data_IF_285694058965
#
_entry.id   IF_285694058965
#
_cell.length_a   1.000
_cell.length_b   1.000
_cell.length_c   1.000
_cell.angle_alpha   90.00
_cell.angle_beta   90.00
_cell.angle_gamma   90.00
#
_symmetry.space_group_name_H-M   'P 1'
#
loop_
_entity.id
_entity.type
_entity.pdbx_description
1 polymer ?
#
# COMPACT_ATOMS: atom_id res chain seq x y z
N UNK A 1 15.05 -28.44 -22.85
CA UNK A 1 14.01 -27.30 -22.21
C UNK A 1 14.50 -26.00 -22.84
N UNK A 2 13.89 -25.33 -23.45
CA UNK A 2 14.52 -23.98 -24.41
C UNK A 2 13.32 -23.19 -23.64
N UNK A 3 13.39 -22.48 -22.44
CA UNK A 3 13.16 -21.41 -21.73
C UNK A 3 12.78 -19.97 -22.56
N UNK A 4 11.72 -19.63 -23.34
CA UNK A 4 11.49 -17.98 -23.77
C UNK A 4 11.07 -17.42 -22.61
N UNK A 5 11.82 -16.10 -22.39
CA UNK A 5 11.51 -15.52 -21.87
C UNK A 5 10.69 -14.64 -21.99
N UNK A 6 9.08 -14.64 -21.32
CA UNK A 6 8.26 -13.61 -22.03
C UNK A 6 8.61 -12.60 -21.25
N UNK A 7 8.65 -11.39 -22.57
CA UNK A 7 8.64 -10.04 -22.09
C UNK A 7 7.85 -9.48 -21.25
N UNK A 8 8.01 -8.96 -19.26
CA UNK A 8 7.46 -8.80 -18.82
C UNK A 8 7.50 -6.94 -19.22
N UNK A 9 6.93 -6.82 -20.00
CA UNK A 9 6.53 -4.72 -20.37
C UNK A 9 5.52 -4.40 -19.25
N UNK A 10 6.58 -4.12 -17.94
CA UNK A 10 6.15 -3.46 -16.68
C UNK A 10 5.93 -2.10 -17.55
N UNK A 11 4.82 -1.34 -18.02
CA UNK A 11 4.45 -0.20 -18.32
C UNK A 11 5.09 0.85 -17.19
N UNK A 12 6.06 1.07 -17.60
CA UNK A 12 6.80 2.60 -16.69
C UNK A 12 5.68 3.46 -15.96
N UNK A 13 5.39 3.90 -15.31
CA UNK A 13 4.64 5.10 -14.93
C UNK A 13 4.72 6.42 -15.85
N UNK A 14 3.60 6.89 -16.69
CA UNK A 14 2.98 7.67 -17.72
C UNK A 14 4.41 8.88 -17.50
N UNK A 15 5.59 9.36 -17.58
CA UNK A 15 6.86 10.12 -17.62
C UNK A 15 5.92 11.28 -18.40
N UNK A 16 5.18 12.49 -18.46
CA UNK A 16 5.31 13.39 -18.92
C UNK A 16 5.53 13.66 -20.11
N UNK A 17 7.04 13.73 -20.22
CA UNK A 17 7.93 13.89 -21.16
C UNK A 17 8.97 12.45 -21.75
N UNK A 18 9.11 12.67 -23.12
CA UNK A 18 10.22 11.39 -23.13
C UNK A 18 10.97 11.59 -24.43
N UNK A 19 12.13 10.97 -24.69
CA UNK A 19 12.98 11.50 -25.87
C UNK A 19 13.68 12.20 -25.51
N UNK A 20 13.87 13.26 -26.94
CA UNK A 20 14.27 14.67 -27.31
C UNK A 20 14.08 15.96 -26.09
N UNK A 21 12.28 15.89 -25.63
CA UNK A 21 11.76 17.13 -25.14
C UNK A 21 12.18 16.61 -23.68
N UNK A 22 12.70 15.27 -22.89
CA UNK A 22 13.10 15.46 -21.74
C UNK A 22 14.31 15.98 -21.42
N UNK A 23 15.33 15.48 -22.18
CA UNK A 23 16.48 15.97 -22.85
C UNK A 23 16.79 17.32 -22.70
N UNK A 24 15.89 18.27 -23.67
CA UNK A 24 16.00 19.46 -23.34
C UNK A 24 15.68 20.32 -22.26
N UNK A 25 14.73 19.29 -21.34
CA UNK A 25 14.30 19.79 -20.35
C UNK A 25 15.33 19.73 -19.09
N UNK A 26 16.23 18.88 -19.12
CA UNK A 26 17.55 18.73 -18.07
C UNK A 26 18.90 19.45 -18.23
N UNK A 27 18.52 19.94 -19.76
CA UNK A 27 20.06 20.63 -20.07
C UNK A 27 19.29 22.00 -19.49
N UNK A 28 18.36 22.52 -19.62
CA UNK A 28 17.52 23.84 -19.55
C UNK A 28 17.57 24.12 -17.99
N UNK A 29 17.50 22.82 -16.90
CA UNK A 29 17.60 22.98 -15.32
C UNK A 29 18.36 23.70 -15.22
N UNK A 30 19.47 24.02 -15.90
CA UNK A 30 20.59 24.65 -15.42
C UNK A 30 21.86 24.39 -14.20
N UNK A 31 23.04 24.86 -14.50
CA UNK A 31 23.91 24.55 -13.78
C UNK A 31 23.58 24.72 -11.96
N UNK A 32 23.65 25.63 -12.29
CA UNK A 32 23.24 26.52 -11.21
C UNK A 32 22.13 25.92 -9.77
N UNK A 33 21.02 25.70 -10.35
CA UNK A 33 20.10 25.22 -9.86
C UNK A 33 20.12 23.59 -9.80
N UNK A 34 20.83 22.66 -10.66
CA UNK A 34 20.96 21.54 -10.30
C UNK A 34 22.22 21.47 -9.07
N UNK A 35 23.41 22.32 -8.72
CA UNK A 35 24.51 22.46 -8.00
C UNK A 35 23.61 22.76 -6.52
N UNK A 36 22.63 23.52 -6.52
CA UNK A 36 22.08 23.64 -5.38
C UNK A 36 20.91 22.85 -4.78
N UNK A 37 20.26 21.95 -5.44
CA UNK A 37 19.58 20.71 -5.30
C UNK A 37 20.61 19.34 -4.58
N UNK A 38 21.93 19.65 -4.83
CA UNK A 38 22.62 18.53 -4.80
C UNK A 38 23.60 19.15 -3.33
N UNK A 39 23.56 20.37 -3.29
CA UNK A 39 24.06 20.66 -1.88
C UNK A 39 22.66 20.63 -0.77
N UNK A 40 21.48 20.95 -1.39
CA UNK A 40 20.50 20.95 -0.22
C UNK A 40 19.99 19.27 0.29
N UNK A 41 20.57 18.25 -0.98
CA UNK A 41 20.40 16.57 -0.50
C UNK A 41 21.28 16.15 -0.16
N UNK A 42 22.63 16.74 0.47
CA UNK A 42 23.71 16.34 1.08
C UNK A 42 24.04 17.04 2.23
N UNK A 43 23.19 18.58 2.52
CA UNK A 43 22.43 19.26 3.14
C UNK A 43 24.03 19.89 3.40
N UNK A 44 24.75 20.68 2.59
CA UNK A 44 25.64 21.50 2.47
C UNK A 44 25.47 22.56 2.21
N UNK A 45 26.05 23.44 3.18
CA UNK A 45 26.13 25.16 2.70
C UNK A 45 27.35 25.83 1.32
N UNK A 46 27.74 25.00 1.18
CA UNK A 46 29.18 25.50 0.57
C UNK A 46 29.50 24.80 -0.65
N UNK A 47 30.28 24.82 -2.02
CA UNK A 47 30.04 24.44 -3.42
C UNK A 47 31.37 23.42 -2.91
N UNK A 48 32.23 23.90 -1.82
CA UNK A 48 34.03 23.84 -1.29
C UNK A 48 33.29 21.97 -0.61
N UNK A 49 32.40 21.91 0.10
CA UNK A 49 31.80 20.55 0.90
C UNK A 49 31.78 19.88 -0.62
N UNK A 50 30.93 20.07 -0.81
CA UNK A 50 30.45 19.19 -2.65
C UNK A 50 32.00 18.51 -3.10
N UNK A 51 32.73 19.47 -3.48
CA UNK A 51 34.02 19.54 -4.21
C UNK A 51 35.07 18.35 -3.40
N UNK A 52 35.14 18.46 -2.25
CA UNK A 52 36.16 18.03 -0.94
C UNK A 52 35.43 16.28 -1.05
N UNK A 53 34.20 16.27 -1.17
CA UNK A 53 33.58 14.80 -0.98
C UNK A 53 33.32 14.12 -2.19
N UNK A 54 33.36 15.14 -3.66
CA UNK A 54 33.67 13.93 -4.65
C UNK A 54 35.19 14.34 -5.60
N UNK A 55 35.89 14.49 -4.72
CA UNK A 55 37.42 15.39 -5.55
C UNK A 55 37.39 16.29 -6.36
N UNK A 56 36.09 17.02 -6.55
CA UNK A 56 36.24 18.17 -8.00
C UNK A 56 36.60 19.09 -7.42
N UNK A 57 38.22 19.91 -8.57
CA UNK A 57 38.49 20.89 -7.95
C UNK A 57 37.25 22.24 -8.32
N UNK A 58 36.94 23.22 -7.10
CA UNK A 58 36.37 24.24 -7.08
C UNK A 58 35.92 24.89 -8.51
N UNK A 59 37.23 25.08 -8.95
CA UNK A 59 36.87 25.65 -10.80
C UNK A 59 36.42 24.84 -11.33
N UNK A 60 35.72 23.58 -11.50
CA UNK A 60 35.03 22.86 -12.31
C UNK A 60 34.01 22.69 -11.93
N UNK A 61 32.97 23.27 -10.75
CA UNK A 61 31.77 23.45 -9.89
C UNK A 61 31.25 24.51 -10.63
N UNK A 62 32.51 25.89 -10.48
CA UNK A 62 32.62 27.09 -11.10
C UNK A 62 32.04 27.38 -12.20
N UNK A 63 32.35 26.53 -13.47
CA UNK A 63 32.24 26.04 -14.93
C UNK A 63 30.91 25.25 -15.22
N UNK A 64 30.42 24.63 -14.62
CA UNK A 64 29.30 24.17 -14.33
C UNK A 64 28.04 25.48 -14.08
N UNK A 65 28.48 26.20 -13.55
CA UNK A 65 27.55 27.36 -13.36
C UNK A 65 27.35 28.28 -14.29
N UNK A 66 28.60 28.43 -15.09
CA UNK A 66 28.90 29.30 -15.49
C UNK A 66 28.95 29.16 -16.55
N UNK A 67 28.40 28.12 -17.42
CA UNK A 67 28.09 27.57 -18.47
C UNK A 67 27.10 27.11 -18.98
N UNK A 68 26.27 27.04 -17.61
CA UNK A 68 25.01 26.38 -17.64
C UNK A 68 24.75 24.71 -17.61
N UNK A 69 26.15 24.00 -17.32
CA UNK A 69 26.29 22.80 -17.97
C UNK A 69 25.95 21.93 -16.75
N UNK A 70 25.13 20.71 -17.10
CA UNK A 70 24.87 19.95 -16.45
C UNK A 70 25.67 18.34 -15.91
N UNK A 71 25.82 18.45 -14.78
CA UNK A 71 26.76 17.46 -14.48
C UNK A 71 26.39 15.88 -14.48
N UNK A 72 25.71 15.53 -15.00
CA UNK A 72 25.09 13.59 -15.61
C UNK A 72 25.47 13.21 -14.08
N UNK A 73 27.16 12.30 -14.63
CA UNK A 73 27.24 12.21 -13.40
C UNK A 73 27.11 12.20 -11.89
N UNK A 74 27.98 13.62 -11.58
CA UNK A 74 27.42 14.23 -10.35
C UNK A 74 26.05 13.52 -9.63
N UNK A 75 25.08 14.17 -10.78
CA UNK A 75 23.99 14.28 -10.67
C UNK A 75 23.31 12.66 -9.96
N UNK A 76 23.70 11.75 -10.83
CA UNK A 76 23.11 10.55 -10.67
C UNK A 76 23.94 9.72 -9.16
N UNK A 77 25.57 10.16 -9.09
CA UNK A 77 25.70 9.56 -8.15
C UNK A 77 24.88 10.39 -6.61
N UNK A 78 24.70 11.53 -6.70
CA UNK A 78 24.41 12.27 -5.79
C UNK A 78 22.80 11.69 -5.10
N UNK A 79 22.06 10.95 -6.38
CA UNK A 79 20.66 10.24 -6.27
C UNK A 79 21.23 9.13 -5.35
N UNK A 80 22.29 8.15 -5.83
CA UNK A 80 22.55 7.03 -5.26
C UNK A 80 23.04 7.17 -3.49
N UNK A 81 23.51 7.86 -3.35
CA UNK A 81 24.47 8.32 -2.18
C UNK A 81 23.51 8.92 -1.36
N UNK A 82 22.23 9.71 -1.81
CA UNK A 82 21.20 10.13 -0.37
C UNK A 82 20.18 9.82 -0.50
N UNK A 83 20.08 9.03 -1.26
CA UNK A 83 18.38 8.23 -1.77
C UNK A 83 17.36 9.13 -1.92
N UNK A 84 17.27 10.90 -2.33
CA UNK A 84 16.84 11.34 -3.07
C UNK A 84 16.14 11.18 -4.45
N UNK A 85 15.25 11.41 -5.20
CA UNK A 85 14.86 11.47 -6.22
C UNK A 85 15.67 11.92 -7.69
N UNK A 86 16.45 10.69 -8.15
CA UNK A 86 17.20 11.44 -9.79
C UNK A 86 16.54 12.71 -10.29
N UNK A 87 14.76 12.17 -10.29
CA UNK A 87 14.01 13.32 -11.56
C UNK A 87 14.09 14.74 -10.72
N UNK A 88 14.04 14.84 -9.76
CA UNK A 88 13.80 15.84 -8.90
C UNK A 88 15.38 16.91 -9.00
N UNK A 89 16.41 16.01 -8.91
CA UNK A 89 17.99 16.58 -8.86
C UNK A 89 18.53 17.11 -10.28
N UNK A 90 17.40 16.30 -11.62
CA UNK A 90 17.97 16.81 -12.81
C UNK A 90 16.63 17.43 -13.39
N UNK A 91 15.33 17.76 -12.76
CA UNK A 91 14.71 18.68 -13.25
C UNK A 91 14.28 20.09 -12.61
N UNK A 92 14.48 19.90 -10.83
CA UNK A 92 13.60 20.32 -10.04
C UNK A 92 12.21 20.05 -9.98
N UNK A 93 11.48 19.26 -10.46
CA UNK A 93 10.23 18.56 -10.14
C UNK A 93 10.01 17.51 -9.51
N UNK A 94 9.00 17.79 -8.73
CA UNK A 94 8.62 16.21 -7.22
C UNK A 94 9.12 16.97 -5.88
N UNK A 95 9.26 15.91 -5.12
CA UNK A 95 10.14 15.66 -4.22
C UNK A 95 11.33 14.78 -4.07
N UNK A 96 11.82 15.39 -3.37
CA UNK A 96 13.43 15.30 -3.16
C UNK A 96 13.63 13.89 -2.29
N UNK A 97 12.81 13.52 -1.63
CA UNK A 97 12.73 12.26 -1.11
C UNK A 97 11.16 11.52 -1.42
N UNK A 98 11.24 11.01 -2.49
CA UNK A 98 9.23 9.80 -2.73
C UNK A 98 9.24 9.67 -1.15
N UNK A 99 8.79 9.96 0.06
CA UNK A 99 7.78 9.47 0.65
C UNK A 99 6.68 8.78 -0.20
N UNK A 100 6.13 7.37 -0.14
CA UNK A 100 5.41 6.85 -0.54
C UNK A 100 3.91 7.46 -0.21
N UNK A 101 3.48 8.80 -0.28
CA UNK A 101 2.61 9.68 0.14
C UNK A 101 2.29 10.18 -1.50
N UNK A 102 2.34 9.45 -2.31
CA UNK A 102 1.50 9.41 -3.90
C UNK A 102 0.56 10.43 -3.97
N UNK A 103 0.65 11.16 -4.97
CA UNK A 103 -0.22 12.78 -5.24
C UNK A 103 -1.78 12.13 -5.69
N UNK A 104 -2.66 13.22 -4.90
CA UNK A 104 -3.95 12.96 -4.67
C UNK A 104 -4.79 12.72 -5.90
N UNK A 105 -5.62 11.45 -6.46
CA UNK A 105 -6.48 11.45 -6.82
C UNK A 105 -7.61 10.65 -6.70
N UNK A 106 -8.74 10.42 -6.73
CA UNK A 106 -9.48 10.07 -5.28
C UNK A 106 -9.76 8.53 -5.23
N UNK A 107 -9.20 8.60 -3.59
CA UNK A 107 -9.46 7.40 -2.79
C UNK A 107 -9.72 5.87 -2.87
N UNK A 108 -8.89 5.47 -4.30
CA UNK A 108 -9.27 3.85 -4.62
C UNK A 108 -8.38 3.33 -4.87
N UNK A 109 -6.48 4.39 -4.08
CA UNK A 109 -5.48 3.14 -4.42
C UNK A 109 -5.21 3.54 -3.22
N UNK A 110 -5.68 3.69 -1.84
CA UNK A 110 -5.45 3.99 -0.30
C UNK A 110 -5.28 2.60 0.01
N UNK A 111 -4.37 2.52 0.71
CA UNK A 111 -3.94 1.00 1.71
C UNK A 111 -5.02 1.82 3.29
N UNK A 112 -5.64 0.70 3.21
CA UNK A 112 -6.54 0.43 4.63
C UNK A 112 -6.10 -0.36 5.65
N UNK A 113 -5.76 0.13 6.92
CA UNK A 113 -5.55 -0.36 8.30
C UNK A 113 -7.33 -1.16 8.66
N UNK A 114 -7.01 -2.60 8.68
CA UNK A 114 -8.57 -2.90 9.22
C UNK A 114 -7.88 -4.01 10.48
N UNK A 115 -8.74 -3.39 12.01
CA UNK A 115 -8.05 -4.54 13.12
C UNK A 115 -8.01 -6.22 12.41
N UNK A 116 -7.48 -6.52 12.80
CA UNK A 116 -6.99 -8.18 12.97
C UNK A 116 -7.31 -8.78 14.38
N UNK A 117 -7.91 -9.73 14.09
CA UNK A 117 -8.31 -11.18 15.17
C UNK A 117 -7.94 -12.46 15.13
N UNK A 118 -7.07 -12.76 15.46
CA UNK A 118 -7.43 -14.44 15.93
C UNK A 118 -7.98 -15.63 16.32
N UNK A 119 -9.06 -15.67 15.78
CA UNK A 119 -9.53 -16.91 16.49
C UNK A 119 -9.30 -17.95 17.18
N UNK A 120 -9.05 -17.86 18.36
CA UNK A 120 -8.58 -19.42 18.82
C UNK A 120 -9.78 -19.71 20.42
N UNK A 121 -10.04 -21.07 19.97
CA UNK A 121 -10.74 -21.35 21.31
C UNK A 121 -12.41 -21.37 21.70
N UNK A 122 -12.65 -20.39 20.86
CA UNK A 122 -13.91 -19.75 20.49
C UNK A 122 -14.07 -18.17 21.12
N UNK A 123 -12.70 -17.89 20.78
CA UNK A 123 -12.74 -16.39 21.64
C UNK A 123 -11.78 -15.59 20.56
N UNK A 124 -12.31 -14.08 20.28
CA UNK A 124 -11.08 -13.18 18.94
C UNK A 124 -10.15 -12.50 20.11
N UNK A 125 -8.55 -12.91 19.87
CA UNK A 125 -7.82 -12.24 20.31
C UNK A 125 -7.55 -10.72 19.08
N UNK A 126 -7.00 -10.14 19.81
CA UNK A 126 -6.57 -8.97 18.87
C UNK A 126 -5.28 -9.20 18.97
N UNK A 127 -4.90 -8.78 17.26
CA UNK A 127 -3.39 -9.18 16.62
C UNK A 127 -2.85 -8.34 15.64
N UNK A 128 -3.26 -7.03 16.05
CA UNK A 128 -2.74 -5.87 15.38
C UNK A 128 -3.83 -5.30 14.38
N UNK A 129 -3.26 -5.23 12.69
CA UNK A 129 -3.90 -4.71 11.89
C UNK A 129 -3.77 -4.85 10.16
N UNK A 130 -4.10 -5.72 9.64
CA UNK A 130 -4.34 -5.69 8.09
C UNK A 130 -4.27 -4.74 7.60
N UNK A 131 -3.61 -5.08 6.72
CA UNK A 131 -3.11 -3.86 5.53
C UNK A 131 -3.57 -4.31 4.27
N UNK A 132 -4.59 -3.43 3.04
CA UNK A 132 -5.10 -4.19 2.27
C UNK A 132 -5.27 -3.00 1.43
N UNK A 133 -5.68 -3.07 0.39
CA UNK A 133 -5.97 -1.83 -1.12
C UNK A 133 -7.40 -1.58 -0.72
N UNK A 134 -7.69 -0.92 -0.79
CA UNK A 134 -9.22 -0.17 -0.54
C UNK A 134 -10.23 -1.06 -1.59
N UNK A 135 -9.46 -1.50 -2.67
CA UNK A 135 -10.41 -2.08 -4.05
C UNK A 135 -10.34 -3.53 -3.63
N UNK A 136 -10.05 -4.28 -2.30
CA UNK A 136 -10.41 -5.20 -2.18
C UNK A 136 -11.26 -5.68 -1.17
N UNK A 137 -11.84 -4.17 -0.61
CA UNK A 137 -12.71 -3.95 0.48
C UNK A 137 -14.55 -3.94 -0.70
N UNK A 138 -15.31 -4.81 -0.31
CA UNK A 138 -16.67 -4.57 -0.97
C UNK A 138 -17.09 -3.44 -0.99
N UNK A 139 -18.19 -2.51 -1.66
CA UNK A 139 -18.81 -1.09 -1.30
C UNK A 139 -19.82 -1.66 0.05
N UNK A 140 -20.34 -0.62 0.60
CA UNK A 140 -20.63 -0.29 1.87
C UNK A 140 -20.45 -1.43 3.02
N UNK A 141 -19.30 -1.83 3.02
CA UNK A 141 -18.90 -2.16 4.59
C UNK A 141 -18.60 -0.59 5.64
N UNK A 142 -18.89 -0.77 6.71
CA UNK A 142 -18.55 0.33 7.53
C UNK A 142 -17.86 -0.01 8.28
N UNK A 143 -17.98 -0.88 8.86
CA UNK A 143 -16.46 -1.35 10.79
C UNK A 143 -16.01 -2.85 10.51
N UNK A 144 -15.32 -2.93 9.08
CA UNK A 144 -14.34 -4.00 8.91
C UNK A 144 -13.71 -5.05 9.70
N UNK A 145 -13.25 -5.79 10.51
CA UNK A 145 -12.49 -6.80 10.94
C UNK A 145 -12.21 -7.70 10.41
N UNK A 146 -10.98 -8.07 10.11
CA UNK A 146 -10.11 -9.34 9.44
C UNK A 146 -9.92 -10.46 10.74
N UNK A 147 -11.10 -11.50 10.77
CA UNK A 147 -10.92 -12.79 11.49
C UNK A 147 -10.15 -13.70 11.20
N UNK A 148 -9.51 -14.18 11.79
CA UNK A 148 -8.30 -15.14 11.20
C UNK A 148 -8.55 -16.50 11.44
N UNK A 149 -8.95 -17.80 11.26
CA UNK A 149 -9.64 -18.85 11.67
C UNK A 149 -8.39 -19.86 11.67
N UNK A 150 -7.96 -20.90 11.63
CA UNK A 150 -7.34 -22.42 10.81
C UNK A 150 -7.27 -22.54 9.63
N UNK A 151 -8.36 -22.73 9.00
CA UNK A 151 -8.49 -23.19 7.48
C UNK A 151 -8.79 -21.82 6.10
N UNK A 152 -8.70 -20.55 6.89
CA UNK A 152 -9.70 -19.39 6.39
C UNK A 152 -9.29 -18.69 6.83
N UNK A 153 -9.18 -16.91 6.44
CA UNK A 153 -9.68 -15.74 7.02
C UNK A 153 -10.83 -14.92 6.67
N UNK A 154 -11.29 -14.14 7.45
CA UNK A 154 -12.68 -13.99 6.73
C UNK A 154 -12.79 -12.09 6.96
N UNK A 155 -13.09 -11.28 5.78
CA UNK A 155 -13.12 -10.30 6.45
C UNK A 155 -14.95 -10.19 6.74
N UNK A 156 -15.11 -9.38 8.40
CA UNK A 156 -16.22 -9.74 8.94
C UNK A 156 -16.65 -7.47 8.91
N UNK A 157 -17.88 -7.47 8.42
CA UNK A 157 -18.52 -6.06 8.57
C UNK A 157 -19.16 -6.33 10.09
N UNK A 158 -18.80 -5.28 10.98
CA UNK A 158 -19.38 -5.61 12.45
C UNK A 158 -20.35 -4.26 13.01
N UNK A 159 -20.96 -3.70 11.91
CA UNK A 159 -21.98 -3.00 11.71
C UNK A 159 -23.14 -3.63 11.71
N UNK A 160 -23.10 -4.79 10.77
CA UNK A 160 -24.28 -5.89 9.81
C UNK A 160 -24.50 -7.01 11.76
N UNK A 161 -25.59 -6.59 12.08
CA UNK A 161 -25.93 -7.13 13.10
C UNK A 161 -27.57 -7.89 13.30
N UNK A 162 -28.32 -7.58 12.52
CA UNK A 162 -29.44 -8.20 11.89
C UNK A 162 -29.29 -9.32 11.10
N UNK A 163 -29.53 -10.39 11.74
CA UNK A 163 -29.41 -12.05 10.87
C UNK A 163 -30.16 -11.61 9.70
N UNK A 164 -29.53 -12.53 8.48
CA UNK A 164 -29.90 -13.05 7.11
C UNK A 164 -29.18 -13.92 6.66
N UNK A 165 -29.34 -14.18 5.57
CA UNK A 165 -29.09 -15.57 5.51
C UNK A 165 -27.78 -15.02 4.74
N UNK A 166 -26.95 -16.16 4.74
CA UNK A 166 -25.37 -16.06 4.59
C UNK A 166 -24.54 -16.69 5.60
N UNK A 167 -23.04 -15.98 5.53
CA UNK A 167 -22.20 -16.30 6.22
C UNK A 167 -21.80 -15.13 7.33
N UNK A 168 -22.09 -15.62 9.11
CA UNK A 168 -22.37 -14.84 9.73
C UNK A 168 -20.64 -15.03 10.99
N UNK A 169 -20.46 -13.96 11.36
CA UNK A 169 -19.43 -14.16 12.82
C UNK A 169 -20.33 -14.46 14.19
N UNK A 170 -20.76 -15.82 15.21
CA UNK A 170 -21.76 -15.50 15.89
C UNK A 170 -21.12 -15.86 16.85
N UNK A 171 -21.93 -15.02 18.39
CA UNK A 171 -21.87 -15.74 19.40
C UNK A 171 -22.52 -16.80 20.19
N UNK A 172 -22.11 -18.10 19.92
CA UNK A 172 -22.76 -18.88 20.91
C UNK A 172 -22.85 -19.22 22.19
N UNK A 173 -23.09 -18.94 23.72
CA UNK A 173 -22.66 -19.03 24.44
C UNK A 173 -21.10 -18.66 25.23
N UNK A 174 -20.78 -17.43 24.52
CA UNK A 174 -19.83 -16.81 25.12
C UNK A 174 -18.45 -17.44 23.98
N UNK A 175 -19.01 -17.82 23.13
CA UNK A 175 -17.96 -18.68 22.64
C UNK A 175 -18.51 -18.10 20.71
N UNK A 176 -17.45 -17.24 20.01
CA UNK A 176 -17.36 -17.21 18.71
C UNK A 176 -17.11 -18.28 17.81
N UNK A 177 -17.47 -17.99 16.71
CA UNK A 177 -17.24 -19.04 15.29
C UNK A 177 -17.89 -18.20 14.33
N UNK A 178 -17.61 -18.53 12.93
CA UNK A 178 -17.85 -18.70 11.77
C UNK A 178 -19.04 -19.93 11.14
N UNK A 179 -19.87 -19.27 10.83
CA UNK A 179 -21.47 -20.30 10.37
C UNK A 179 -22.24 -19.66 8.95
N UNK A 180 -22.51 -20.75 8.67
CA UNK A 180 -23.45 -20.63 7.24
C UNK A 180 -24.60 -20.23 8.38
N UNK A 181 -25.28 -19.66 7.77
CA UNK A 181 -26.95 -19.26 8.10
C UNK A 181 -27.98 -19.15 7.34
N UNK A 182 -29.28 -19.65 7.18
CA UNK A 182 -30.28 -19.89 6.44
C UNK A 182 -31.25 -19.84 7.43
N UNK A 183 -32.22 -18.37 7.27
CA UNK A 183 -33.45 -18.62 8.07
C UNK A 183 -34.73 -18.98 7.65
N UNK A 184 -35.37 -19.32 8.28
CA UNK A 184 -36.80 -20.32 8.34
C UNK A 184 -38.02 -19.46 8.82
N UNK A 185 -38.95 -19.98 8.31
CA UNK A 185 -40.16 -19.07 8.84
C UNK A 185 -40.17 -19.37 10.54
N UNK A 186 -40.93 -18.31 10.83
CA UNK A 186 -41.27 -18.37 12.19
C UNK A 186 -39.96 -17.56 13.82
N UNK A 187 -39.10 -17.38 12.72
CA UNK A 187 -37.97 -16.62 13.69
C UNK A 187 -36.97 -17.47 14.13
N UNK A 188 -36.95 -18.53 12.90
CA UNK A 188 -36.15 -19.85 13.37
C UNK A 188 -34.69 -19.49 12.08
N UNK A 189 -33.85 -20.27 12.16
CA UNK A 189 -32.72 -20.19 11.24
C UNK A 189 -31.90 -22.21 11.53
N UNK A 190 -31.22 -22.13 10.45
CA UNK A 190 -30.50 -22.75 10.31
C UNK A 190 -28.87 -22.86 10.18
N UNK A 191 -27.91 -23.31 10.81
CA UNK A 191 -27.14 -22.82 11.01
C UNK A 191 -26.15 -24.12 10.87
N UNK A 192 -25.15 -24.25 9.82
CA UNK A 192 -24.15 -24.61 9.34
C UNK A 192 -22.79 -24.19 9.57
N UNK A 193 -21.76 -25.48 10.61
CA UNK A 193 -20.37 -25.07 10.78
C UNK A 193 -19.99 -26.15 11.26
N UNK A 194 -18.56 -26.30 11.54
CA UNK A 194 -17.82 -27.20 11.93
C UNK A 194 -18.18 -28.96 11.70
N UNK A 195 -18.83 -29.13 10.49
CA UNK A 195 -19.58 -30.23 10.27
C UNK A 195 -20.46 -30.56 10.77
N UNK A 196 -21.02 -30.13 11.72
CA UNK A 196 -22.48 -29.85 12.21
C UNK A 196 -23.35 -29.19 11.70
N UNK A 197 -24.74 -29.67 11.92
CA UNK A 197 -26.06 -28.65 11.42
C UNK A 197 -27.09 -28.94 12.34
N UNK A 198 -27.30 -27.67 12.75
CA UNK A 198 -28.52 -27.82 13.71
C UNK A 198 -29.61 -26.29 13.35
N UNK A 199 -30.76 -26.11 14.10
CA UNK A 199 -31.65 -24.93 13.88
C UNK A 199 -31.74 -24.87 15.19
N UNK A 200 -31.80 -23.40 15.41
CA UNK A 200 -32.54 -22.49 16.42
C UNK A 200 -32.98 -21.68 16.31
N UNK A 201 -33.80 -21.00 17.16
CA UNK A 201 -34.26 -19.41 17.04
C UNK A 201 -33.03 -18.34 16.88
N UNK A 202 -33.78 -17.13 15.92
CA UNK A 202 -32.60 -16.15 15.63
C UNK A 202 -32.28 -15.53 16.65
N UNK A 203 -32.53 -15.40 18.10
CA UNK A 203 -32.83 -14.62 19.33
C UNK A 203 -32.08 -15.64 20.39
N UNK A 204 -31.68 -16.94 19.77
CA UNK A 204 -30.89 -18.08 20.82
C UNK A 204 -29.23 -17.93 20.67
N UNK A 205 -28.85 -16.61 19.29
CA UNK A 205 -27.56 -16.48 19.21
C UNK A 205 -27.56 -15.24 18.96
N UNK A 206 -26.12 -14.35 19.40
CA UNK A 206 -25.84 -13.14 19.68
C UNK A 206 -24.41 -13.48 18.11
N UNK A 207 -25.13 -12.09 16.67
CA UNK A 207 -24.65 -11.80 15.52
C UNK A 207 -23.78 -11.30 16.01
N UNK A 208 -22.22 -11.02 15.83
CA UNK A 208 -21.21 -10.43 16.36
C UNK A 208 -20.94 -9.63 14.88
N UNK A 209 -21.40 -9.92 13.74
CA UNK A 209 -21.07 -9.41 12.21
C UNK A 209 -21.11 -10.40 10.58
N UNK A 210 -21.77 -9.74 9.73
CA UNK A 210 -21.98 -10.34 8.29
C UNK A 210 -20.35 -10.75 7.57
N UNK A 211 -20.39 -12.15 7.27
CA UNK A 211 -18.85 -12.09 6.54
C UNK A 211 -18.96 -11.65 5.27
N UNK A 212 -18.05 -10.54 4.56
CA UNK A 212 -18.21 -10.50 3.38
C UNK A 212 -17.17 -10.74 1.90
N UNK A 213 -16.05 -11.23 3.00
CA UNK A 213 -15.51 -11.93 2.22
C UNK A 213 -14.37 -12.83 2.79
N UNK A 214 -14.66 -14.00 2.09
CA UNK A 214 -13.91 -15.61 2.72
C UNK A 214 -12.47 -15.95 1.63
N UNK A 215 -11.02 -15.69 2.24
CA UNK A 215 -9.83 -16.19 2.22
C UNK A 215 -9.39 -17.36 2.06
N UNK A 216 -9.00 -18.08 1.54
CA UNK A 216 -8.78 -19.71 1.84
C UNK A 216 -7.32 -20.10 1.35
N UNK A 217 -6.14 -20.12 1.89
CA UNK A 217 -4.44 -20.45 1.51
C UNK A 217 -4.74 -21.62 0.29
N UNK A 218 -4.14 -21.53 -1.03
CA UNK A 218 -4.27 -22.69 -1.55
C UNK A 218 -3.28 -23.35 -0.87
N UNK A 219 -3.27 -24.78 -0.54
CA UNK A 219 -2.12 -26.00 -0.17
C UNK A 219 -1.14 -26.30 -0.97
#
# INVERSE_FOLDING_TARGET
MTGEFANANVSPPKTPLQGKALYEQILSSGGKAVLRRMLDAYGFSTQKELGDLLGIAPGTISTWIRRDFFPGDVVVTCALDTGVSLAWLATGKGTPRQHESAPSAPDDDAIRLIPRYVLKTGKLQSAGEWKVDAQFIPQGVHTPQLVEGSAACWLVDTDVTSISNGRWLLDIDGKNDIYDVALLPGRRMQVDGGGLQFQCGVDEVTPCGVVVLTMTPSL
#
